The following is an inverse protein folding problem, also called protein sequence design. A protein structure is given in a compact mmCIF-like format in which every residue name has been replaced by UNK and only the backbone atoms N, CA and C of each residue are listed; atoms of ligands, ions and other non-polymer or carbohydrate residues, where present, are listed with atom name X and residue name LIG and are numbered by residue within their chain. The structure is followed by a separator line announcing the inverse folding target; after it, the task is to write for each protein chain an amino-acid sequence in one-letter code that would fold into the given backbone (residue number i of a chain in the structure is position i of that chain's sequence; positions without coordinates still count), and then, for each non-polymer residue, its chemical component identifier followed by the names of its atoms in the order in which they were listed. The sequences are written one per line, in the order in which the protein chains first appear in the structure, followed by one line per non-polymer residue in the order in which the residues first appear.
data_IF_925785687991
#
_entry.id   IF_925785687991
#
_cell.length_a   1.000
_cell.length_b   1.000
_cell.length_c   1.000
_cell.angle_alpha   90.00
_cell.angle_beta   90.00
_cell.angle_gamma   90.00
#
_symmetry.space_group_name_H-M   'P 1'
#
loop_
_entity.id
_entity.type
_entity.pdbx_description
1 polymer ?
#
# COMPACT_ATOMS: atom_id res chain seq x y z
N UNK A 1 -26.88 -11.55 0.41
CA UNK A 1 -25.65 -12.49 1.01
C UNK A 1 -26.25 -13.97 0.84
N UNK A 2 -25.61 -14.56 0.35
CA UNK A 2 -26.23 -16.17 0.05
C UNK A 2 -26.66 -17.01 1.61
N UNK A 3 -27.25 -17.64 1.89
CA UNK A 3 -27.73 -18.49 3.44
C UNK A 3 -26.57 -19.52 2.93
N UNK A 4 -25.78 -19.53 4.09
CA UNK A 4 -24.80 -21.04 4.48
C UNK A 4 -25.73 -22.06 3.95
N UNK A 5 -27.06 -22.21 4.88
CA UNK A 5 -28.33 -23.43 4.61
C UNK A 5 -28.43 -23.49 3.45
N UNK A 6 -28.67 -22.42 2.67
CA UNK A 6 -28.98 -22.88 1.26
C UNK A 6 -27.94 -23.48 0.57
N UNK A 7 -26.62 -23.19 0.75
CA UNK A 7 -25.57 -23.70 0.00
C UNK A 7 -25.31 -25.03 0.18
N UNK A 8 -25.68 -25.55 1.98
CA UNK A 8 -25.27 -26.69 1.66
C UNK A 8 -26.13 -27.54 1.33
N UNK A 9 -27.90 -27.15 1.29
CA UNK A 9 -28.72 -27.96 0.93
C UNK A 9 -28.52 -28.26 -1.03
N UNK A 10 -27.72 -27.05 -1.73
CA UNK A 10 -27.05 -27.38 -3.09
C UNK A 10 -25.99 -28.44 -3.06
N UNK A 11 -25.26 -28.47 -2.18
CA UNK A 11 -23.82 -29.01 -2.37
C UNK A 11 -24.75 -30.82 -1.61
N UNK A 12 -25.93 -30.87 -0.80
CA UNK A 12 -26.01 -32.34 -0.70
C UNK A 12 -26.90 -32.83 -2.22
N UNK A 13 -27.72 -31.96 -2.72
CA UNK A 13 -28.05 -32.22 -3.87
C UNK A 13 -27.27 -32.72 -4.58
N UNK A 14 -26.01 -31.88 -5.12
CA UNK A 14 -25.11 -32.19 -6.28
C UNK A 14 -23.99 -33.84 -5.29
N UNK A 15 -23.88 -33.31 -4.28
CA UNK A 15 -23.01 -35.06 -3.56
C UNK A 15 -24.08 -36.41 -3.59
N UNK A 16 -25.33 -36.18 -3.98
CA UNK A 16 -26.77 -37.42 -4.10
C UNK A 16 -26.20 -37.64 -5.75
N UNK A 17 -26.42 -36.55 -6.32
CA UNK A 17 -25.90 -37.08 -7.83
C UNK A 17 -24.39 -37.27 -8.78
N UNK A 18 -23.57 -37.00 -7.82
CA UNK A 18 -22.22 -36.89 -8.20
C UNK A 18 -21.32 -37.44 -7.14
N UNK A 19 -21.60 -38.60 -6.29
CA UNK A 19 -20.80 -39.14 -4.93
C UNK A 19 -19.54 -38.92 -4.96
N UNK A 20 -18.59 -38.02 -3.93
CA UNK A 20 -17.35 -37.62 -4.00
C UNK A 20 -16.59 -38.31 -3.24
N UNK A 21 -17.12 -39.98 -3.03
CA UNK A 21 -16.10 -40.91 -2.05
C UNK A 21 -16.66 -40.58 -0.77
N UNK A 22 -16.09 -41.32 -0.30
CA UNK A 22 -15.81 -41.83 1.10
C UNK A 22 -14.79 -41.96 1.84
N UNK A 23 -14.82 -41.07 3.29
CA UNK A 23 -13.99 -41.13 4.00
C UNK A 23 -13.95 -42.27 5.08
N UNK A 24 -12.63 -42.35 5.84
CA UNK A 24 -12.47 -43.65 6.72
C UNK A 24 -13.64 -42.79 8.63
N UNK A 25 -14.36 -42.75 8.33
CA UNK A 25 -15.04 -42.22 9.66
C UNK A 25 -15.98 -42.70 9.76
N UNK A 26 -16.66 -42.68 11.40
CA UNK A 26 -18.00 -43.51 11.85
C UNK A 26 -18.75 -42.00 12.10
N UNK A 27 -19.98 -42.55 11.29
CA UNK A 27 -21.23 -41.46 11.77
C UNK A 27 -21.12 -40.52 13.50
N UNK A 28 -21.14 -41.73 13.81
CA UNK A 28 -21.41 -41.07 15.46
C UNK A 28 -20.51 -40.98 16.83
N UNK A 29 -19.18 -40.66 16.27
CA UNK A 29 -18.22 -40.51 17.14
C UNK A 29 -17.81 -38.67 17.01
N UNK A 30 -17.05 -38.27 18.15
CA UNK A 30 -16.35 -36.70 17.90
C UNK A 30 -15.45 -36.77 17.42
N UNK A 31 -14.97 -37.38 16.26
CA UNK A 31 -13.68 -37.34 15.45
C UNK A 31 -14.74 -37.24 14.01
N UNK A 32 -16.12 -37.41 14.29
CA UNK A 32 -17.46 -36.94 12.85
C UNK A 32 -17.61 -35.75 13.21
N UNK A 33 -17.82 -35.42 14.27
CA UNK A 33 -18.30 -33.95 14.94
C UNK A 33 -17.01 -32.79 14.11
N UNK A 34 -15.86 -33.38 14.84
CA UNK A 34 -14.62 -32.36 14.32
C UNK A 34 -14.64 -32.13 12.98
N UNK A 35 -14.97 -33.11 12.10
CA UNK A 35 -14.55 -33.40 10.55
C UNK A 35 -15.49 -32.53 9.98
N UNK A 36 -16.90 -32.81 10.64
CA UNK A 36 -17.98 -31.71 10.31
C UNK A 36 -17.29 -30.28 10.33
N UNK A 37 -17.29 -29.63 11.22
CA UNK A 37 -16.53 -28.24 11.55
C UNK A 37 -15.67 -27.85 11.04
N UNK A 38 -14.25 -28.87 10.68
CA UNK A 38 -13.41 -28.45 10.30
C UNK A 38 -13.72 -28.46 8.30
N UNK A 39 -14.32 -29.56 8.10
CA UNK A 39 -15.28 -29.19 6.39
C UNK A 39 -15.56 -27.55 6.44
N UNK A 40 -16.74 -27.39 7.13
CA UNK A 40 -17.51 -26.18 7.43
C UNK A 40 -16.66 -25.30 7.34
N UNK A 41 -15.47 -24.99 8.36
CA UNK A 41 -14.43 -23.97 8.11
C UNK A 41 -13.96 -23.87 7.33
N UNK A 42 -13.45 -25.12 6.77
CA UNK A 42 -12.65 -24.87 5.24
C UNK A 42 -13.13 -24.47 4.51
N UNK A 43 -14.57 -24.65 4.00
CA UNK A 43 -15.19 -24.58 2.95
C UNK A 43 -15.48 -23.03 2.94
N UNK A 44 -15.84 -22.54 3.93
CA UNK A 44 -16.51 -21.14 4.19
C UNK A 44 -15.31 -20.24 4.47
N UNK A 45 -14.30 -20.80 4.69
CA UNK A 45 -12.59 -19.86 4.33
C UNK A 45 -12.42 -19.82 3.20
N UNK A 46 -12.13 -20.86 2.36
CA UNK A 46 -12.04 -20.99 1.38
C UNK A 46 -13.01 -20.36 0.17
N UNK A 47 -14.47 -20.66 0.07
CA UNK A 47 -15.09 -18.96 -0.60
C UNK A 47 -15.08 -17.95 0.10
N UNK A 48 -14.41 -17.54 1.35
CA UNK A 48 -14.10 -16.07 1.62
C UNK A 48 -13.04 -16.00 0.37
N UNK A 49 -11.99 -16.64 0.57
CA UNK A 49 -10.66 -16.91 -0.25
C UNK A 49 -10.86 -16.27 -1.71
N UNK A 50 -11.41 -17.39 -2.02
CA UNK A 50 -11.94 -17.43 -3.43
C UNK A 50 -12.84 -15.54 -3.89
N UNK A 51 -13.61 -15.20 -2.97
CA UNK A 51 -14.10 -13.80 -3.12
C UNK A 51 -13.21 -12.89 -2.04
N UNK A 52 -11.65 -13.52 -2.46
CA UNK A 52 -10.62 -12.49 -2.13
C UNK A 52 -10.95 -11.16 -2.97
N UNK A 53 -10.80 -9.85 -2.90
CA UNK A 53 -10.86 -8.60 -3.73
C UNK A 53 -9.38 -8.43 -3.92
N UNK A 54 -8.60 -9.78 -3.89
CA UNK A 54 -7.17 -9.95 -4.34
C UNK A 54 -7.15 -10.25 -5.73
N UNK A 55 -8.21 -10.98 -5.76
CA UNK A 55 -9.07 -11.83 -7.66
C UNK A 55 -8.14 -11.00 -8.96
N UNK A 56 -7.57 -9.65 -8.62
CA UNK A 56 -7.19 -9.26 -9.78
C UNK A 56 -5.70 -8.61 -9.79
N UNK A 57 -5.01 -8.84 -8.78
CA UNK A 57 -3.94 -8.36 -8.28
C UNK A 57 -2.62 -9.30 -8.84
N UNK A 58 -1.63 -9.11 -9.66
CA UNK A 58 -0.18 -9.20 -10.16
C UNK A 58 0.86 -8.44 -10.16
N UNK A 59 2.07 -9.39 -9.18
CA UNK A 59 3.17 -8.94 -8.82
C UNK A 59 4.38 -9.46 -10.16
N UNK A 60 5.47 -8.60 -10.64
CA UNK A 60 6.48 -8.94 -10.77
C UNK A 60 7.09 -8.63 -10.05
N UNK A 61 8.44 -9.04 -10.33
CA UNK A 61 10.00 -8.82 -9.00
C UNK A 61 11.06 -7.85 -10.58
N UNK A 62 11.63 -7.03 -10.12
CA UNK A 62 12.37 -6.64 -11.48
C UNK A 62 13.54 -5.91 -10.35
N UNK A 63 15.00 -6.29 -10.49
CA UNK A 63 15.91 -6.00 -9.93
C UNK A 63 16.87 -5.20 -11.21
N UNK A 64 17.82 -3.94 -11.07
CA UNK A 64 18.44 -2.95 -11.62
C UNK A 64 19.55 -3.96 -11.64
N UNK A 65 20.67 -4.13 -12.60
CA UNK A 65 22.15 -4.16 -12.19
C UNK A 65 22.58 -2.77 -12.42
N UNK A 66 22.74 -2.75 -11.17
CA UNK A 66 23.46 -1.44 -10.25
C UNK A 66 22.72 -0.53 -10.23
N UNK A 67 23.68 0.62 -9.88
CA UNK A 67 22.79 1.71 -9.61
C UNK A 67 22.46 2.79 -10.69
N UNK A 68 23.40 3.06 -11.95
CA UNK A 68 23.02 3.60 -12.85
C UNK A 68 21.71 2.84 -13.83
N UNK A 69 21.12 2.11 -13.25
CA UNK A 69 19.92 1.69 -13.97
C UNK A 69 18.61 1.99 -13.58
N UNK A 70 18.68 2.49 -12.16
CA UNK A 70 17.39 2.78 -11.57
C UNK A 70 16.78 3.64 -12.33
N UNK A 71 17.40 5.18 -12.74
CA UNK A 71 16.37 5.88 -13.44
C UNK A 71 15.74 5.76 -14.95
N UNK A 72 16.26 4.39 -15.20
CA UNK A 72 15.57 3.97 -16.47
C UNK A 72 14.87 2.73 -16.15
N UNK A 73 14.96 2.21 -15.23
CA UNK A 73 13.89 1.37 -14.51
C UNK A 73 12.78 2.23 -14.13
N UNK A 74 12.67 3.40 -13.36
CA UNK A 74 11.41 4.45 -13.36
C UNK A 74 10.93 4.79 -14.05
N UNK A 75 11.67 5.10 -15.22
CA UNK A 75 11.03 5.55 -16.40
C UNK A 75 10.45 4.59 -17.17
N UNK A 76 10.94 3.54 -17.30
CA UNK A 76 9.82 2.48 -17.26
C UNK A 76 8.64 2.02 -16.59
N UNK A 77 8.51 2.33 -15.71
CA UNK A 77 7.69 1.62 -15.16
C UNK A 77 6.63 2.47 -14.90
N UNK A 78 7.04 4.07 -14.85
CA UNK A 78 6.31 5.09 -15.34
C UNK A 78 5.25 5.14 -16.60
N UNK A 79 6.21 5.09 -17.90
CA UNK A 79 5.42 4.21 -19.13
C UNK A 79 4.50 3.30 -18.98
N UNK A 80 5.17 2.25 -17.82
CA UNK A 80 4.26 0.78 -18.04
C UNK A 80 3.23 1.14 -17.20
N UNK A 81 3.17 2.15 -16.32
CA UNK A 81 2.00 2.62 -15.73
C UNK A 81 0.95 3.50 -16.21
N UNK A 82 1.57 4.52 -17.04
CA UNK A 82 0.46 5.29 -17.90
C UNK A 82 0.34 4.47 -19.30
N UNK A 83 0.27 3.51 -19.63
CA UNK A 83 -0.23 2.15 -20.69
C UNK A 83 -1.24 1.69 -20.27
N UNK A 84 -0.82 0.77 -19.24
CA UNK A 84 -1.88 0.01 -18.67
C UNK A 84 -2.95 0.74 -17.96
N UNK A 85 -3.20 1.45 -17.46
CA UNK A 85 -4.08 2.51 -16.95
C UNK A 85 -4.74 3.10 -18.10
N UNK A 86 -4.00 4.01 -19.08
CA UNK A 86 -4.66 4.62 -20.56
C UNK A 86 -5.18 3.53 -20.77
N UNK A 87 -5.22 2.21 -21.26
CA UNK A 87 -6.05 1.16 -21.85
C UNK A 87 -7.19 0.55 -21.42
N UNK A 88 -7.52 1.11 -19.97
CA UNK A 88 -7.96 -0.48 -18.77
C UNK A 88 -7.45 -1.29 -18.75
N UNK A 89 -6.60 -1.63 -19.26
CA UNK A 89 -5.55 -3.22 -18.97
C UNK A 89 -5.81 -3.65 -17.05
N UNK A 90 -5.37 -2.44 -16.90
CA UNK A 90 -5.39 -2.10 -15.19
C UNK A 90 -6.08 -0.89 -14.56
N UNK A 91 -6.99 -0.99 -13.69
CA UNK A 91 -7.30 0.40 -12.91
C UNK A 91 -6.69 0.75 -11.81
N UNK A 92 -5.27 -0.08 -11.11
CA UNK A 92 -4.55 -0.06 -10.37
C UNK A 92 -3.34 -0.33 -9.91
N UNK A 93 -2.71 0.28 -9.24
CA UNK A 93 -0.72 -0.03 -9.69
C UNK A 93 -0.37 0.66 -8.49
N UNK A 94 0.89 -0.07 -7.64
CA UNK A 94 1.47 0.11 -6.76
C UNK A 94 3.20 -0.42 -6.90
N UNK A 95 4.01 0.41 -6.59
CA UNK A 95 5.23 -0.51 -6.07
C UNK A 95 6.14 -0.24 -5.10
N UNK A 96 7.36 -0.90 -4.64
CA UNK A 96 7.94 -0.92 -3.21
C UNK A 96 9.18 -1.36 -3.68
N UNK A 97 10.17 -0.73 -2.88
CA UNK A 97 11.74 -1.13 -2.78
C UNK A 97 11.59 -2.23 -2.24
N UNK A 98 12.20 -3.05 -2.45
CA UNK A 98 12.57 -4.53 -1.61
C UNK A 98 13.70 -4.73 -2.47
N UNK A 99 15.13 -5.61 -1.45
CA UNK A 99 16.32 -5.89 -2.11
C UNK A 99 16.77 -6.66 -2.38
N UNK A 100 16.17 -7.65 -4.01
CA UNK A 100 17.53 -6.45 -5.01
C UNK A 100 17.57 -5.53 -5.50
N UNK A 101 15.99 -5.42 -5.79
CA UNK A 101 14.86 -4.38 -6.72
C UNK A 101 13.74 -3.71 -6.12
N UNK A 102 12.73 -3.86 -7.25
CA UNK A 102 11.00 -3.40 -6.81
C UNK A 102 10.30 -4.41 -7.15
N UNK A 103 9.62 -4.91 -6.38
CA UNK A 103 7.85 -5.54 -6.42
C UNK A 103 7.35 -4.41 -7.19
N UNK A 104 6.58 -4.64 -8.20
CA UNK A 104 5.86 -4.05 -8.87
C UNK A 104 4.62 -4.85 -9.16
N UNK A 105 3.37 -4.49 -8.95
CA UNK A 105 1.82 -5.04 -8.57
C UNK A 105 1.01 -3.82 -9.67
N UNK A 106 0.16 -4.89 -10.15
CA UNK A 106 -1.13 -4.09 -10.88
C UNK A 106 -2.32 -4.55 -10.35
N UNK A 107 -3.48 -4.58 -10.62
CA UNK A 107 -4.43 -4.87 -10.33
C UNK A 107 -5.28 -4.86 -11.87
N UNK A 108 -5.61 -5.80 -12.31
CA UNK A 108 -6.93 -6.36 -13.51
C UNK A 108 -8.27 -5.91 -13.45
N UNK A 109 -8.27 -4.89 -14.36
CA UNK A 109 -9.94 -4.47 -13.88
C UNK A 109 -11.00 -5.82 -13.82
N UNK A 110 -10.54 -6.71 -14.38
CA UNK A 110 -11.82 -7.81 -14.13
C UNK A 110 -10.41 -9.02 -13.82
N UNK A 111 -10.61 -9.84 -13.14
CA UNK A 111 -9.97 -10.78 -12.51
C UNK A 111 -9.77 -11.89 -13.40
N UNK A 112 -10.81 -12.15 -14.56
CA UNK A 112 -10.40 -13.16 -15.50
C UNK A 112 -9.21 -12.61 -15.84
N UNK A 113 -8.51 -11.48 -16.24
CA UNK A 113 -7.38 -10.59 -16.86
C UNK A 113 -6.09 -10.82 -16.37
N UNK A 114 -5.78 -11.50 -14.59
CA UNK A 114 -5.09 -11.03 -13.85
C UNK A 114 -3.64 -11.81 -14.97
N UNK A 115 -3.91 -13.18 -15.16
CA UNK A 115 -3.16 -13.67 -16.58
C UNK A 115 -2.40 -12.98 -17.35
N UNK A 116 -3.08 -12.83 -18.33
CA UNK A 116 -2.88 -11.98 -19.59
C UNK A 116 -1.97 -10.63 -19.00
N UNK A 117 -2.30 -10.01 -17.91
CA UNK A 117 -1.71 -8.75 -17.11
C UNK A 117 -0.47 -9.04 -16.94
N UNK A 118 -0.37 -10.04 -16.12
CA UNK A 118 0.71 -10.70 -15.98
C UNK A 118 1.75 -10.38 -16.81
N UNK A 119 1.64 -11.16 -17.97
CA UNK A 119 2.36 -11.76 -19.03
C UNK A 119 2.92 -10.72 -20.15
N UNK A 120 1.70 -9.31 -19.65
CA UNK A 120 1.84 -8.23 -20.43
C UNK A 120 2.76 -7.34 -19.74
N UNK A 121 2.86 -7.22 -18.30
CA UNK A 121 3.98 -7.02 -17.33
C UNK A 121 5.49 -7.18 -17.58
N UNK A 122 5.36 -8.89 -17.98
CA UNK A 122 6.69 -8.82 -17.76
C UNK A 122 7.55 -8.56 -19.29
N UNK A 123 6.62 -8.94 -20.20
CA UNK A 123 6.66 -7.79 -21.94
C UNK A 123 6.89 -6.67 -21.53
N UNK A 124 5.99 -5.88 -20.86
CA UNK A 124 6.49 -4.27 -21.16
C UNK A 124 7.79 -4.33 -20.04
N UNK A 125 8.54 -4.97 -19.07
CA UNK A 125 9.36 -4.67 -18.02
C UNK A 125 10.73 -5.42 -18.41
N UNK A 126 10.62 -6.55 -19.63
CA UNK A 126 11.90 -6.92 -20.07
C UNK A 126 12.49 -6.73 -21.52
N UNK A 127 11.00 -5.72 -22.13
CA UNK A 127 11.54 -5.38 -23.47
C UNK A 127 12.71 -3.90 -23.85
N UNK A 128 13.10 -4.03 -22.88
CA UNK A 128 14.08 -2.15 -22.49
C UNK A 128 15.66 -3.13 -22.69
N UNK A 129 16.63 -2.34 -23.50
CA UNK A 129 18.01 -2.34 -23.14
C UNK A 129 18.24 -1.38 -22.20
N UNK A 130 17.71 -1.99 -20.96
CA UNK A 130 17.73 -1.53 -19.61
C UNK A 130 18.79 -2.00 -18.34
N UNK A 131 19.79 -1.63 -18.26
CA UNK A 131 20.73 -3.07 -17.72
C UNK A 131 19.83 -3.39 -16.65
N UNK A 132 19.09 -4.15 -16.29
CA UNK A 132 18.16 -4.88 -15.11
C UNK A 132 17.75 -6.18 -15.54
N UNK A 133 17.76 -7.30 -14.53
CA UNK A 133 17.81 -9.29 -15.01
C UNK A 133 15.96 -8.50 -15.28
N UNK A 134 15.89 -9.66 -16.02
CA UNK A 134 14.20 -9.90 -16.73
C UNK A 134 12.97 -10.61 -15.28
N UNK A 135 12.17 -9.68 -16.03
CA UNK A 135 11.22 -9.18 -14.91
C UNK A 135 10.46 -11.07 -14.30
N UNK A 136 10.65 -11.11 -12.67
CA UNK A 136 10.12 -12.41 -12.27
C UNK A 136 8.76 -12.56 -11.86
N UNK A 137 8.27 -13.44 -12.22
CA UNK A 137 6.30 -13.22 -11.98
C UNK A 137 6.76 -14.03 -10.18
N UNK A 138 5.55 -13.35 -9.43
CA UNK A 138 5.39 -13.58 -8.17
C UNK A 138 4.07 -13.50 -7.50
N UNK A 139 3.61 -14.06 -6.54
CA UNK A 139 2.53 -14.58 -5.87
C UNK A 139 2.52 -12.90 -5.23
N UNK A 140 1.17 -12.27 -5.39
CA UNK A 140 1.17 -10.82 -4.14
C UNK A 140 0.48 -11.69 -2.70
N UNK A 141 0.62 -11.21 -2.00
CA UNK A 141 -0.37 -11.50 -0.60
C UNK A 141 -0.02 -9.59 -0.06
N UNK A 142 -1.20 -9.44 0.24
CA UNK A 142 -2.02 -8.49 0.79
C UNK A 142 -1.22 -8.11 2.34
N UNK A 143 -0.62 -7.20 2.69
CA UNK A 143 -0.86 -6.70 4.46
C UNK A 143 -2.21 -6.81 5.22
N UNK A 144 -3.32 -7.28 4.76
CA UNK A 144 -4.76 -6.75 5.14
C UNK A 144 -4.87 -6.19 6.35
N UNK A 145 -3.89 -7.35 7.51
CA UNK A 145 -3.76 -7.32 8.64
C UNK A 145 -3.39 -6.18 9.35
N UNK A 146 -2.54 -5.63 8.80
CA UNK A 146 -2.36 -4.11 9.00
C UNK A 146 -3.04 -2.88 8.53
N UNK A 147 -3.93 -3.20 7.43
CA UNK A 147 -5.24 -1.80 7.23
C UNK A 147 -6.46 -2.33 7.28
N UNK A 148 -6.63 -3.31 8.48
CA UNK A 148 -8.17 -2.96 8.76
C UNK A 148 -8.77 -4.61 8.46
N UNK A 149 -8.13 -4.71 7.39
CA UNK A 149 -8.83 -6.63 6.57
C UNK A 149 -9.32 -6.21 4.93
N UNK A 150 -9.24 -6.82 4.06
CA UNK A 150 -9.75 -7.07 2.86
C UNK A 150 -10.60 -5.67 2.52
N UNK A 151 -11.80 -5.45 3.22
CA UNK A 151 -12.19 -4.18 3.19
C UNK A 151 -11.75 -3.03 2.77
N UNK A 152 -10.63 -2.84 3.81
CA UNK A 152 -9.94 -1.62 3.91
C UNK A 152 -8.91 -1.49 2.78
N UNK A 153 -8.14 -2.70 2.23
CA UNK A 153 -7.22 -2.98 1.58
C UNK A 153 -7.49 -2.23 0.11
N UNK A 154 -8.41 -2.16 -0.46
CA UNK A 154 -9.17 -1.98 -1.68
C UNK A 154 -9.15 -0.18 -1.61
N UNK A 155 -9.35 0.48 -0.58
CA UNK A 155 -8.98 2.01 -0.28
C UNK A 155 -7.55 2.24 0.02
N UNK A 156 -6.71 1.31 0.54
CA UNK A 156 -5.08 1.20 0.73
C UNK A 156 -4.32 1.03 -0.60
N UNK A 157 -5.12 0.43 -1.30
CA UNK A 157 -4.03 0.25 -2.75
C UNK A 157 -4.39 1.62 -3.99
N UNK A 158 -5.86 1.97 -3.34
CA UNK A 158 -6.34 3.31 -4.45
C UNK A 158 -5.13 4.20 -3.62
N UNK A 159 -5.03 4.29 -2.70
CA UNK A 159 -3.74 5.69 -1.96
C UNK A 159 -2.20 5.21 -2.59
N UNK A 160 -1.70 3.66 -2.26
CA UNK A 160 -0.82 3.42 -3.13
C UNK A 160 -0.39 3.58 -4.23
N UNK A 161 -1.42 3.35 -5.31
CA UNK A 161 -1.62 4.12 -6.73
C UNK A 161 -1.11 5.43 -6.84
N UNK A 162 -2.06 6.44 -6.21
CA UNK A 162 -1.88 8.05 -5.99
C UNK A 162 -0.63 7.95 -5.46
N UNK A 163 0.13 7.70 -4.31
CA UNK A 163 1.06 7.66 -3.97
C UNK A 163 2.55 7.43 -4.79
N UNK A 164 2.33 6.15 -5.78
CA UNK A 164 3.23 5.65 -6.37
C UNK A 164 3.37 6.18 -8.04
N UNK A 165 2.48 7.30 -8.36
CA UNK A 165 2.84 8.08 -9.42
C UNK A 165 3.28 9.50 -8.89
N UNK A 166 3.41 9.77 -7.74
CA UNK A 166 3.88 11.14 -7.18
C UNK A 166 5.63 10.79 -7.01
N UNK A 167 5.74 9.33 -6.36
CA UNK A 167 7.26 8.47 -6.30
C UNK A 167 7.78 8.58 -7.68
N UNK A 168 7.04 8.38 -8.34
CA UNK A 168 7.83 7.78 -9.95
C UNK A 168 8.13 8.96 -10.75
N UNK A 169 7.30 10.22 -10.31
CA UNK A 169 7.58 11.56 -10.91
C UNK A 169 8.78 12.20 -10.57
N UNK A 170 8.84 11.73 -8.94
CA UNK A 170 10.08 11.96 -8.74
C UNK A 170 11.07 11.64 -8.64
N UNK A 171 11.66 10.61 -8.90
CA UNK A 171 12.97 9.43 -9.20
C UNK A 171 13.10 9.85 -10.65
N UNK A 172 12.05 9.93 -11.93
CA UNK A 172 12.07 10.49 -12.96
C UNK A 172 12.78 11.78 -13.37
N UNK A 173 12.16 12.55 -12.43
CA UNK A 173 11.91 14.14 -12.79
C UNK A 173 13.17 15.06 -12.82
N UNK A 174 13.78 16.08 -13.34
CA UNK A 174 14.82 16.81 -13.31
C UNK A 174 14.72 17.71 -12.36
N UNK A 175 15.66 17.65 -11.23
CA UNK A 175 16.30 18.47 -10.49
C UNK A 175 14.76 18.59 -9.36
N UNK A 176 13.81 17.04 -8.59
CA UNK A 176 12.98 17.69 -7.99
C UNK A 176 13.64 18.14 -6.29
N UNK A 177 11.93 18.64 -5.85
CA UNK A 177 12.44 18.76 -4.36
C UNK A 177 13.04 18.01 -3.63
N UNK A 178 13.54 18.52 -2.71
CA UNK A 178 14.05 17.66 -1.73
C UNK A 178 13.00 16.79 -1.05
N UNK A 179 13.37 15.21 -1.17
CA UNK A 179 12.36 14.15 -0.94
C UNK A 179 11.40 14.06 0.04
N UNK A 180 12.34 14.77 1.67
CA UNK A 180 11.62 14.47 2.65
C UNK A 180 10.49 15.77 2.41
N UNK A 181 10.64 17.25 2.09
CA UNK A 181 9.39 18.63 2.11
C UNK A 181 8.75 17.35 1.01
N UNK A 182 9.00 16.83 0.00
CA UNK A 182 7.76 16.15 -0.64
C UNK A 182 7.15 15.36 -0.05
N UNK A 183 7.54 14.29 0.79
CA UNK A 183 7.03 13.41 1.41
C UNK A 183 6.17 14.24 2.62
N UNK A 184 6.01 15.19 3.14
CA UNK A 184 5.55 15.62 4.39
C UNK A 184 4.40 16.72 3.60
N UNK A 185 4.59 17.07 2.65
CA UNK A 185 3.52 17.67 1.97
C UNK A 185 2.41 16.72 1.53
N UNK A 186 2.89 15.16 1.17
CA UNK A 186 1.70 14.54 1.05
C UNK A 186 1.05 13.87 1.57
N UNK A 187 2.41 13.70 2.64
CA UNK A 187 1.75 13.35 4.25
C UNK A 187 0.82 13.87 4.55
N UNK A 188 0.71 15.46 4.47
CA UNK A 188 -0.05 16.27 5.51
C UNK A 188 -1.40 16.31 4.56
N UNK A 189 -1.54 15.63 3.15
CA UNK A 189 -2.87 15.73 2.36
C UNK A 189 -3.73 14.60 2.98
N UNK A 190 -2.93 13.18 3.18
CA UNK A 190 -3.69 12.41 3.67
C UNK A 190 -4.04 12.26 4.80
N UNK A 191 -3.32 13.27 5.85
CA UNK A 191 -3.85 13.44 7.05
C UNK A 191 -5.44 14.22 7.09
N UNK A 192 -4.57 15.31 6.31
CA UNK A 192 -5.93 15.75 6.70
C UNK A 192 -7.33 15.22 5.55
N UNK A 193 -7.22 14.03 4.59
CA UNK A 193 -8.23 13.61 3.91
C UNK A 193 -8.62 12.57 4.96
N UNK A 194 -7.62 11.70 5.67
CA UNK A 194 -8.13 10.55 6.51
C UNK A 194 -9.08 11.67 8.00
N UNK A 195 -9.52 13.14 7.62
CA UNK A 195 -9.76 13.78 9.19
C UNK A 195 -8.99 13.93 9.82
N UNK A 196 -7.08 13.65 10.08
CA UNK A 196 -6.44 13.80 11.39
C UNK A 196 -6.26 14.91 11.75
N UNK A 197 -6.33 15.92 12.55
CA UNK A 197 -6.45 17.28 11.95
C UNK A 197 -6.05 17.81 13.52
N UNK A 198 -5.41 19.08 13.31
CA UNK A 198 -5.05 19.83 14.70
C UNK A 198 -3.56 18.92 15.16
N UNK A 199 -3.63 18.52 16.07
CA UNK A 199 -2.81 17.62 17.22
C UNK A 199 -2.81 16.16 17.27
N UNK A 200 -3.67 15.91 16.40
CA UNK A 200 -4.43 14.17 16.41
C UNK A 200 -3.36 13.52 15.50
N UNK A 201 -2.35 14.62 14.88
CA UNK A 201 -1.33 13.65 13.86
C UNK A 201 -0.16 13.11 14.45
N UNK A 202 -0.24 13.92 15.98
CA UNK A 202 0.78 12.73 16.76
C UNK A 202 0.68 11.38 17.07
N UNK A 203 -0.51 11.07 17.35
CA UNK A 203 -1.01 9.65 17.59
C UNK A 203 -0.49 9.01 16.18
N UNK A 204 0.06 9.51 15.08
CA UNK A 204 0.08 9.16 14.30
C UNK A 204 1.76 8.28 13.96
N UNK A 205 2.64 9.27 14.28
CA UNK A 205 3.92 9.39 14.39
C UNK A 205 4.02 8.80 15.37
N UNK A 206 3.30 8.54 16.74
CA UNK A 206 3.35 7.39 17.99
C UNK A 206 3.17 6.07 17.41
N UNK A 207 2.41 5.69 17.00
CA UNK A 207 1.98 4.74 16.17
C UNK A 207 3.24 4.10 15.30
N UNK A 208 3.76 5.14 14.37
CA UNK A 208 5.30 5.11 13.40
C UNK A 208 5.97 4.34 14.67
N UNK A 209 6.68 5.06 15.60
CA UNK A 209 7.24 4.93 16.40
C UNK A 209 7.34 3.31 17.12
N UNK A 210 6.14 3.57 17.64
CA UNK A 210 5.94 1.81 18.51
C UNK A 210 5.70 0.69 18.22
N UNK A 211 4.92 0.89 16.69
CA UNK A 211 4.07 -0.50 16.14
C UNK A 211 5.19 -1.23 14.99
N UNK A 212 6.37 0.12 14.42
CA UNK A 212 6.67 0.16 13.36
C UNK A 212 8.68 -0.07 13.64
N UNK A 213 8.54 0.71 15.36
CA UNK A 213 10.19 0.56 15.46
C UNK A 213 11.05 1.54 14.83
N UNK A 214 10.58 2.54 14.17
CA UNK A 214 11.24 3.91 13.61
C UNK A 214 11.39 4.80 14.35
N UNK A 215 12.41 4.61 15.06
CA UNK A 215 12.93 5.71 15.91
C UNK A 215 14.62 5.90 15.82
N UNK A 216 14.84 6.50 16.36
CA UNK A 216 16.59 7.46 16.14
C UNK A 216 17.15 6.74 17.47
N UNK A 217 18.13 6.13 17.63
CA UNK A 217 19.16 5.13 18.56
C UNK A 217 19.61 6.89 18.94
N UNK A 218 19.67 6.98 20.57
CA UNK A 218 20.06 7.96 21.78
C UNK A 218 18.90 9.26 21.38
N UNK A 219 17.76 8.85 20.58
CA UNK A 219 16.79 10.50 20.36
C UNK A 219 17.04 11.33 19.53
N UNK A 220 16.56 12.31 19.86
CA UNK A 220 17.17 13.88 19.16
C UNK A 220 18.36 14.06 19.97
N UNK A 221 19.56 13.87 20.30
CA UNK A 221 20.37 14.55 21.03
C UNK A 221 21.25 15.13 20.43
N UNK A 222 21.80 15.91 20.78
CA UNK A 222 23.05 16.75 20.05
C UNK A 222 22.46 17.46 18.46
N UNK A 223 23.39 19.23 18.50
CA UNK A 223 23.31 20.30 17.73
C UNK A 223 22.44 19.78 16.74
N UNK A 224 23.07 18.90 15.77
CA UNK A 224 22.74 18.69 14.24
C UNK A 224 21.15 17.97 14.48
N UNK A 225 20.73 17.13 15.39
CA UNK A 225 19.24 16.39 15.08
C UNK A 225 18.55 17.33 15.97
N UNK A 226 18.64 18.29 16.75
CA UNK A 226 18.27 19.38 17.64
C UNK A 226 18.00 19.94 16.38
N UNK A 227 18.87 20.93 15.71
CA UNK A 227 18.16 21.66 14.12
C UNK A 227 17.37 21.37 13.26
N UNK A 228 18.01 19.58 12.80
CA UNK A 228 16.88 19.27 11.78
C UNK A 228 15.57 18.47 12.46
N UNK A 229 15.12 18.03 13.44
CA UNK A 229 13.68 18.28 13.78
C UNK A 229 13.33 19.45 14.03
N UNK A 230 13.77 20.60 14.35
CA UNK A 230 13.15 22.22 14.19
C UNK A 230 12.91 22.16 12.95
N UNK A 231 13.36 22.21 12.35
CA UNK A 231 13.33 22.33 10.24
C UNK A 231 11.97 21.38 10.25
N UNK A 232 12.26 20.37 10.51
CA UNK A 232 11.05 19.20 9.85
C UNK A 232 9.60 19.72 10.74
N UNK A 233 9.62 20.00 12.06
CA UNK A 233 8.45 20.80 12.61
C UNK A 233 8.08 21.89 12.16
N UNK A 234 8.65 22.69 11.87
CA UNK A 234 8.53 24.38 11.31
C UNK A 234 8.15 23.87 9.76
N UNK A 235 8.68 23.10 9.08
CA UNK A 235 7.99 22.57 7.69
C UNK A 235 6.94 21.99 7.77
N UNK A 236 6.36 21.34 8.75
CA UNK A 236 5.09 20.53 8.97
C UNK A 236 4.29 21.79 9.38
N UNK A 237 4.54 22.15 10.27
CA UNK A 237 3.58 23.24 10.33
C UNK A 237 2.87 24.65 9.88
N UNK A 238 4.18 24.72 8.63
CA UNK A 238 3.60 25.40 7.02
C UNK A 238 2.04 25.52 6.86
N UNK A 239 1.22 26.26 6.75
CA UNK A 239 -0.26 25.76 6.19
C UNK A 239 -0.06 25.39 4.57
N UNK A 240 -0.95 24.72 4.06
CA UNK A 240 -0.80 23.70 2.58
C UNK A 240 -0.19 25.21 1.50
N UNK A 241 -0.68 26.11 1.58
CA UNK A 241 -0.26 26.65 0.39
C UNK A 241 0.91 27.34 0.41
N UNK A 242 1.45 27.48 1.79
CA UNK A 242 2.76 28.08 1.76
C UNK A 242 3.88 26.90 1.64
N UNK A 243 3.27 25.32 2.13
CA UNK A 243 4.41 24.48 2.08
C UNK A 243 4.42 24.71 0.38
N UNK A 244 3.42 24.35 -0.53
CA UNK A 244 3.59 24.21 -1.98
C UNK A 244 4.99 24.95 -2.34
N UNK A 245 4.44 26.08 -2.02
CA UNK A 245 4.96 27.61 -2.46
C UNK A 245 6.54 27.59 -1.87
N UNK A 246 6.86 27.21 -1.03
CA UNK A 246 8.37 26.37 -0.52
C UNK A 246 9.29 25.15 -1.17
N UNK A 247 8.31 24.74 -2.57
CA UNK A 247 8.34 24.06 -3.80
C UNK A 247 9.25 24.46 -4.74
N UNK A 248 10.11 24.19 -5.63
CA UNK A 248 10.26 24.33 -6.86
C UNK A 248 9.38 24.95 -7.70
N UNK A 249 9.19 25.95 -8.33
CA UNK A 249 8.33 26.69 -9.00
C UNK A 249 8.07 25.37 -10.04
N UNK A 250 9.09 24.48 -10.91
CA UNK A 250 8.40 23.83 -11.92
C UNK A 250 7.79 22.59 -11.13
N UNK A 251 7.60 22.26 -10.01
CA UNK A 251 7.12 21.08 -9.40
C UNK A 251 5.83 21.74 -8.76
N UNK A 252 5.40 22.56 -8.62
CA UNK A 252 4.34 23.05 -7.59
C UNK A 252 2.96 22.78 -8.60
N UNK A 253 2.49 22.47 -9.99
CA UNK A 253 0.98 22.14 -10.45
C UNK A 253 1.21 20.64 -10.67
N UNK A 254 2.42 19.78 -10.78
CA UNK A 254 2.85 18.77 -10.24
C UNK A 254 2.41 17.67 -9.08
N UNK A 255 2.93 18.48 -8.15
CA UNK A 255 2.77 18.04 -6.69
C UNK A 255 1.40 18.75 -6.18
N UNK A 256 0.82 19.27 -6.21
CA UNK A 256 -0.24 19.69 -6.00
C UNK A 256 -1.60 19.15 -6.97
N UNK A 257 -1.33 18.72 -7.61
CA UNK A 257 -2.42 17.21 -8.71
C UNK A 257 -2.21 16.30 -7.49
N UNK A 258 -1.10 15.85 -7.03
CA UNK A 258 -0.56 14.60 -6.64
C UNK A 258 -1.47 14.24 -5.16
N UNK A 259 -1.05 15.78 -4.25
CA UNK A 259 -1.16 16.08 -3.24
C UNK A 259 -2.87 16.01 -3.32
N UNK A 260 -3.72 16.45 -4.18
CA UNK A 260 -5.50 16.41 -4.46
C UNK A 260 -5.71 14.93 -4.43
N UNK A 261 -4.97 14.27 -5.26
CA UNK A 261 -5.22 13.10 -5.90
C UNK A 261 -5.19 11.92 -4.25
N UNK A 262 -4.05 12.14 -3.55
CA UNK A 262 -4.09 11.48 -2.29
C UNK A 262 -5.10 11.75 -1.37
N UNK A 263 -5.35 13.06 -1.23
CA UNK A 263 -5.86 13.94 -0.24
C UNK A 263 -7.77 13.24 -0.68
N UNK A 264 -7.89 12.99 -2.06
CA UNK A 264 -8.98 12.52 -2.42
C UNK A 264 -9.03 10.77 -2.04
N UNK A 265 -8.07 10.28 -2.21
CA UNK A 265 -8.12 8.37 -2.33
C UNK A 265 -8.19 8.60 -0.39
N UNK A 266 -7.62 9.44 0.49
CA UNK A 266 -7.75 9.33 1.75
C UNK A 266 -9.14 9.75 2.24
N UNK A 267 -9.75 10.55 1.66
CA UNK A 267 -11.23 11.22 1.78
C UNK A 267 -12.30 9.55 1.82
N UNK A 268 -11.87 8.95 0.20
CA UNK A 268 -12.75 7.91 -0.42
C UNK A 268 -12.05 6.97 1.12
N UNK A 269 -11.19 6.49 1.86
CA UNK A 269 -10.94 5.49 2.69
C UNK A 269 -11.56 6.35 3.57
N UNK A 270 -11.75 7.20 4.40
CA UNK A 270 -12.49 7.53 5.79
C UNK A 270 -14.04 7.38 5.23
N UNK A 271 -14.29 8.13 4.65
CA UNK A 271 -16.01 8.00 4.78
C UNK A 271 -16.26 6.54 3.97
N UNK A 272 -15.57 5.62 3.23
CA UNK A 272 -15.76 4.18 2.85
C UNK A 272 -15.60 3.43 4.05
N UNK A 273 -14.87 3.10 4.94
CA UNK A 273 -14.01 2.17 5.89
C UNK A 273 -14.01 2.59 7.50
N UNK A 274 -13.35 3.51 7.46
CA UNK A 274 -13.27 3.97 8.95
C UNK A 274 -14.86 4.71 10.04
N UNK A 275 -15.77 5.57 8.69
CA UNK A 275 -16.81 6.03 9.05
C UNK A 275 -17.77 5.11 8.86
N UNK A 276 -17.54 3.99 8.44
CA UNK A 276 -18.96 2.82 7.66
C UNK A 276 -19.20 2.25 9.55
N UNK A 277 -18.96 2.27 10.48
CA UNK A 277 -19.20 1.75 11.48
C UNK A 277 -18.51 0.00 11.83
N UNK A 278 -18.00 -0.40 10.70
CA UNK A 278 -17.25 -1.89 10.45
C UNK A 278 -15.63 -1.66 10.54
N UNK A 279 -15.09 -0.41 11.26
CA UNK A 279 -13.81 -0.49 11.05
C UNK A 279 -13.40 -0.87 12.06
N UNK A 280 -12.55 -2.23 11.82
CA UNK A 280 -11.36 -2.67 12.86
C UNK A 280 -10.11 -2.21 13.23
N UNK A 281 -9.69 -1.22 12.83
CA UNK A 281 -8.71 -0.58 13.71
C UNK A 281 -9.01 1.37 13.02
N UNK A 282 -8.33 1.88 13.86
CA UNK A 282 -8.46 3.20 13.49
C UNK A 282 -7.47 3.99 12.55
N UNK A 283 -7.84 5.15 12.06
CA UNK A 283 -7.21 5.29 11.05
C UNK A 283 -5.83 6.14 11.11
N UNK A 284 -5.51 6.33 12.28
CA UNK A 284 -4.51 6.68 12.78
C UNK A 284 -3.52 5.94 12.80
N UNK A 285 -3.40 4.71 12.77
CA UNK A 285 -2.85 3.27 13.01
C UNK A 285 -3.08 2.75 11.47
N UNK A 286 -3.90 3.30 10.79
CA UNK A 286 -3.97 2.50 9.32
C UNK A 286 -2.81 3.44 9.01
N UNK A 287 -2.75 4.74 8.94
CA UNK A 287 -1.56 6.08 8.28
C UNK A 287 -0.45 5.71 8.95
N UNK A 288 -0.54 5.48 10.15
CA UNK A 288 1.32 5.06 10.16
C UNK A 288 1.83 3.63 9.39
N UNK A 289 1.39 2.85 9.09
CA UNK A 289 1.34 1.68 8.74
C UNK A 289 1.88 1.68 6.85
N UNK A 290 0.88 2.80 6.55
CA UNK A 290 1.08 3.62 5.21
C UNK A 290 2.55 4.27 5.09
N UNK A 291 2.63 4.83 6.29
CA UNK A 291 3.61 6.38 6.50
C UNK A 291 5.10 5.26 5.69
N UNK A 292 5.01 4.12 6.25
CA UNK A 292 6.44 3.21 6.23
C UNK A 292 6.40 3.04 4.30
N UNK A 293 4.90 2.53 3.76
CA UNK A 293 5.49 2.10 2.67
C UNK A 293 5.36 3.55 1.72
N UNK A 294 5.20 4.30 2.49
CA UNK A 294 5.44 5.86 1.62
C UNK A 294 6.92 6.12 1.24
N UNK A 295 7.36 5.93 2.50
CA UNK A 295 8.75 6.48 2.55
C UNK A 295 9.41 5.11 2.28
N UNK A 296 9.53 3.88 2.28
CA UNK A 296 10.01 2.83 1.45
C UNK A 296 10.06 3.10 -0.07
N UNK A 297 8.96 3.45 -0.75
CA UNK A 297 8.82 3.87 -2.07
C UNK A 297 9.75 5.45 -2.21
N UNK A 298 9.86 6.07 -1.48
CA UNK A 298 11.07 7.14 -1.60
C UNK A 298 12.55 6.73 -1.40
N UNK A 299 12.84 5.53 -0.77
CA UNK A 299 14.19 5.28 -0.61
C UNK A 299 14.33 5.82 0.91
N UNK A 300 13.93 6.23 1.47
CA UNK A 300 14.50 7.09 3.00
C UNK A 300 15.18 5.84 3.95
N UNK A 301 16.31 6.41 4.12
CA UNK A 301 16.82 5.47 5.04
C UNK A 301 16.51 5.33 6.31
N UNK A 302 16.33 4.16 7.09
CA UNK A 302 15.74 4.08 8.29
C UNK A 302 16.16 4.95 9.79
N UNK A 303 17.75 5.43 9.07
CA UNK A 303 18.14 6.91 10.37
C UNK A 303 16.95 8.09 10.07
N UNK A 304 16.83 8.13 8.67
CA UNK A 304 15.84 9.47 8.17
C UNK A 304 14.33 9.33 7.91
N UNK A 305 14.00 8.04 8.55
CA UNK A 305 12.92 7.70 9.11
C UNK A 305 12.43 7.86 10.85
N UNK A 306 13.27 7.28 11.35
CA UNK A 306 13.76 7.74 12.42
C UNK A 306 13.46 8.91 12.95
N UNK A 307 14.53 9.82 12.06
CA UNK A 307 14.69 11.36 12.39
C UNK A 307 13.21 11.94 12.42
N UNK A 308 12.52 11.77 11.31
CA UNK A 308 10.90 12.24 10.91
C UNK A 308 9.83 11.79 12.22
N UNK A 309 10.24 10.62 12.26
CA UNK A 309 9.36 10.14 13.56
C UNK A 309 9.32 10.70 14.64
N UNK A 310 10.76 11.17 15.30
CA UNK A 310 11.06 11.14 16.11
C UNK A 310 10.93 13.09 16.70
N UNK A 311 10.91 13.75 15.55
CA UNK A 311 10.63 15.06 15.47
C UNK A 311 9.26 15.41 15.36
N UNK A 312 8.64 14.54 14.50
CA UNK A 312 6.93 14.26 14.77
C UNK A 312 6.03 14.07 15.70
N UNK A 313 6.79 13.28 16.35
CA UNK A 313 5.66 12.49 17.63
C UNK A 313 6.02 13.37 19.10
N UNK A 314 6.58 14.63 19.29
CA UNK A 314 7.27 15.71 20.24
C UNK A 314 7.05 16.69 19.77
N UNK A 315 6.80 17.44 19.93
CA UNK A 315 6.63 19.07 20.39
C UNK A 315 7.29 19.73 20.57
N UNK A 316 8.62 19.50 20.58
CA UNK A 316 9.80 19.52 21.42
C UNK A 316 9.67 20.75 22.52
N UNK A 317 8.83 20.81 23.06
CA UNK A 317 9.00 21.46 24.26
C UNK A 317 9.19 20.29 25.29
N UNK A 318 10.23 20.28 25.97
CA UNK A 318 10.56 19.67 27.40
C UNK A 318 10.39 20.53 28.31
#
# INVERSE_FOLDING_TARGET
MLQVERLLADCLHDARNEPPGALPLVPDGDAYAAARRTFLAAGLRALRDERRPDSGWTQVNVAPDGARAWPALYRRLADTARELTGSGAADDFFFVHKPPGLRVRFHATEPSGAAALREELVRLLGTAPGGWAAPVPAVYEPETYLFGGARSMEYAHRLHTADSRAWLDHHTGTRPPADWRLSLTLLRAVLDGLGIVGWEHRGVWQAVREETGRRLAGGLRGADRERAAEGVRAYWELPDQVRLDALPTAWRARVTAHRDALRKAAEEWRTGYFESGEARIGPRRAAAHWVIFHWNRGRFSVARQGLLTEALADDGRA
#
